data_IF_762690776290
#
_entry.id   IF_762690776290
#
_cell.length_a   1.000
_cell.length_b   1.000
_cell.length_c   1.000
_cell.angle_alpha   90.00
_cell.angle_beta   90.00
_cell.angle_gamma   90.00
#
_symmetry.space_group_name_H-M   'P 1'
#
loop_
_entity.id
_entity.type
_entity.pdbx_description
1 polymer ?
#
# COMPACT_ATOMS: atom_id res chain seq x y z
N UNK A 1 19.37 19.37 -9.09
CA UNK A 1 19.23 18.62 -10.14
C UNK A 1 17.99 17.21 -10.15
N UNK A 2 17.33 17.50 -8.96
CA UNK A 2 16.93 16.23 -8.42
C UNK A 2 15.56 16.53 -7.72
N UNK A 3 14.31 17.14 -8.48
CA UNK A 3 13.28 17.35 -8.63
C UNK A 3 12.29 16.19 -9.17
N UNK A 4 13.15 16.40 -10.47
CA UNK A 4 12.39 15.13 -11.84
C UNK A 4 12.38 13.22 -11.12
N UNK A 5 13.50 13.19 -10.76
CA UNK A 5 13.94 11.63 -10.52
C UNK A 5 12.53 11.23 -9.25
N UNK A 6 12.56 11.77 -8.38
CA UNK A 6 11.63 11.96 -7.25
C UNK A 6 10.42 11.27 -7.75
N UNK A 7 9.28 12.27 -8.75
CA UNK A 7 7.68 12.11 -9.26
C UNK A 7 8.08 10.68 -10.55
N UNK A 8 9.18 10.22 -10.55
CA UNK A 8 9.25 9.19 -11.40
C UNK A 8 9.52 7.69 -10.85
N UNK A 9 9.72 7.98 -9.84
CA UNK A 9 10.26 6.73 -8.97
C UNK A 9 8.36 6.47 -8.07
N UNK A 10 7.77 7.83 -7.63
CA UNK A 10 6.75 7.63 -7.18
C UNK A 10 5.49 7.28 -8.19
N UNK A 11 5.61 7.45 -9.35
CA UNK A 11 4.78 6.77 -10.37
C UNK A 11 5.29 5.49 -11.17
N UNK A 12 6.27 5.21 -10.77
CA UNK A 12 6.36 3.97 -10.46
C UNK A 12 6.04 2.74 -9.05
N UNK A 13 6.10 3.86 -8.45
CA UNK A 13 5.92 2.88 -7.16
C UNK A 13 4.00 2.88 -6.64
N UNK A 14 3.34 3.61 -6.73
CA UNK A 14 1.74 4.00 -7.47
C UNK A 14 1.10 3.17 -8.71
N UNK A 15 2.09 2.45 -9.77
CA UNK A 15 1.72 2.08 -10.71
C UNK A 15 1.75 0.44 -10.25
N UNK A 16 2.86 -0.08 -9.76
CA UNK A 16 3.19 -1.02 -9.53
C UNK A 16 2.18 -1.46 -8.09
N UNK A 17 2.02 -0.71 -7.32
CA UNK A 17 1.35 -1.27 -6.01
C UNK A 17 -0.31 -1.10 -6.57
N UNK A 18 -0.74 -0.12 -7.24
CA UNK A 18 -1.78 -0.69 -8.04
C UNK A 18 -2.80 -1.77 -8.85
N UNK A 19 -1.44 -2.34 -9.74
CA UNK A 19 -1.45 -3.42 -10.26
C UNK A 19 -1.44 -4.68 -9.40
N UNK A 20 -0.68 -4.42 -7.97
CA UNK A 20 -0.77 -5.79 -7.08
C UNK A 20 -1.91 -5.97 -6.62
N UNK A 21 -2.41 -4.91 -6.03
CA UNK A 21 -3.77 -4.61 -5.64
C UNK A 21 -4.64 -5.34 -6.23
N UNK A 22 -4.66 -4.66 -7.77
CA UNK A 22 -5.87 -5.63 -8.45
C UNK A 22 -5.59 -6.92 -8.92
N UNK A 23 -4.59 -7.17 -8.63
CA UNK A 23 -4.28 -8.34 -8.69
C UNK A 23 -4.59 -9.21 -7.86
N UNK A 24 -4.70 -8.99 -6.51
CA UNK A 24 -5.40 -9.40 -5.00
C UNK A 24 -7.04 -9.45 -5.22
N UNK A 25 -7.26 -8.39 -5.66
CA UNK A 25 -8.78 -8.47 -5.46
C UNK A 25 -9.45 -9.18 -6.78
N UNK A 26 -8.68 -9.67 -7.93
CA UNK A 26 -9.53 -10.16 -8.78
C UNK A 26 -8.49 -11.79 -8.05
N UNK A 27 -7.61 -12.46 -7.59
CA UNK A 27 -7.58 -13.54 -7.44
C UNK A 27 -8.11 -13.99 -6.15
N UNK A 28 -8.63 -13.02 -5.09
CA UNK A 28 -9.40 -13.40 -4.09
C UNK A 28 -10.59 -14.38 -4.19
N UNK A 29 -10.18 -15.43 -3.59
CA UNK A 29 -11.75 -16.68 -3.38
C UNK A 29 -12.34 -16.71 -2.06
N UNK A 30 -14.08 -17.34 -2.50
CA UNK A 30 -14.61 -16.98 -1.21
C UNK A 30 -13.86 -18.11 0.18
N UNK A 31 -14.10 -17.94 1.12
CA UNK A 31 -13.97 -19.17 2.03
C UNK A 31 -14.20 -20.82 1.34
N UNK A 32 -12.92 -21.57 1.60
CA UNK A 32 -13.20 -22.77 1.41
C UNK A 32 -13.08 -23.17 -0.03
N UNK A 33 -13.08 -22.31 -1.19
CA UNK A 33 -12.22 -22.35 -2.26
C UNK A 33 -11.05 -22.14 -2.25
N UNK A 34 -10.50 -23.44 -3.68
CA UNK A 34 -8.67 -23.42 -3.54
C UNK A 34 -8.28 -21.94 -4.62
N UNK A 35 -7.12 -21.52 -3.74
CA UNK A 35 -6.59 -20.10 -4.28
C UNK A 35 -6.37 -20.19 -5.44
N UNK A 36 -6.36 -19.19 -6.09
CA UNK A 36 -5.84 -19.60 -8.02
C UNK A 36 -4.34 -19.82 -7.74
N UNK A 37 -3.63 -18.24 -6.76
CA UNK A 37 -2.07 -18.48 -6.68
C UNK A 37 -1.90 -19.31 -5.74
N UNK A 38 -0.84 -19.91 -5.88
CA UNK A 38 0.16 -20.30 -4.55
C UNK A 38 0.16 -19.22 -3.09
N UNK A 39 0.31 -20.59 -2.20
CA UNK A 39 0.43 -19.41 -0.84
C UNK A 39 1.78 -18.63 -0.98
N UNK A 40 3.16 -19.20 -1.56
CA UNK A 40 4.43 -18.46 -1.56
C UNK A 40 4.19 -17.59 -2.31
N UNK A 41 3.39 -17.46 -3.72
CA UNK A 41 3.31 -16.24 -4.47
C UNK A 41 2.92 -14.94 -3.81
N UNK A 42 1.38 -15.38 -2.80
CA UNK A 42 0.50 -14.78 -2.19
C UNK A 42 1.62 -13.63 -0.92
N UNK A 43 2.64 -14.74 -0.21
CA UNK A 43 3.39 -13.91 0.69
C UNK A 43 4.10 -12.79 -0.10
N UNK A 44 4.53 -13.60 -1.43
CA UNK A 44 5.48 -12.85 -1.81
C UNK A 44 5.11 -11.30 -2.70
N UNK A 45 3.70 -11.12 -2.75
CA UNK A 45 2.94 -9.81 -3.23
C UNK A 45 3.04 -9.43 -2.07
N UNK A 46 2.65 -9.98 -0.91
CA UNK A 46 2.63 -8.87 0.57
C UNK A 46 3.87 -8.22 0.68
N UNK A 47 4.69 -8.84 0.74
CA UNK A 47 6.25 -8.27 0.75
C UNK A 47 6.53 -7.43 0.01
N UNK A 48 6.17 -7.67 -1.04
CA UNK A 48 6.39 -6.31 -2.50
C UNK A 48 5.44 -5.15 -1.91
N UNK A 49 4.11 -5.36 -1.69
CA UNK A 49 3.59 -4.22 -1.25
C UNK A 49 4.19 -3.44 0.21
N UNK A 50 4.54 -4.33 1.32
CA UNK A 50 5.22 -3.79 2.34
C UNK A 50 6.55 -2.57 2.18
N UNK A 51 7.32 -3.68 0.87
CA UNK A 51 8.69 -3.02 0.77
C UNK A 51 8.66 -1.60 -0.28
N UNK A 52 7.34 -1.39 -0.74
CA UNK A 52 6.76 -0.25 -2.30
C UNK A 52 6.11 0.85 -0.54
N UNK A 53 5.34 0.38 0.67
CA UNK A 53 4.98 1.00 1.31
C UNK A 53 5.93 2.08 1.94
N UNK A 54 7.14 1.23 2.73
CA UNK A 54 8.43 1.41 3.34
C UNK A 54 9.01 2.82 2.31
N UNK A 55 8.97 2.66 1.04
CA UNK A 55 10.10 3.37 -0.15
C UNK A 55 9.16 4.60 -0.44
N UNK A 56 7.47 4.86 -0.28
CA UNK A 56 6.64 5.76 -0.29
C UNK A 56 6.90 6.38 1.17
N UNK A 57 6.87 5.69 2.10
CA UNK A 57 7.58 6.56 3.26
C UNK A 57 8.71 7.36 3.21
N UNK A 58 9.70 7.06 3.12
CA UNK A 58 10.69 7.36 3.17
C UNK A 58 10.51 8.41 1.95
N UNK A 59 10.79 8.70 0.91
CA UNK A 59 10.12 9.36 -0.23
C UNK A 59 9.41 10.54 0.44
N UNK A 60 8.03 10.48 1.29
CA UNK A 60 7.16 11.29 2.05
C UNK A 60 8.07 12.25 2.95
N UNK A 61 9.23 11.19 4.04
CA UNK A 61 9.85 11.95 4.75
C UNK A 61 10.69 12.71 4.42
N UNK A 62 11.38 12.57 3.38
CA UNK A 62 12.18 13.22 2.53
C UNK A 62 11.89 14.32 1.81
N UNK A 63 10.40 14.54 1.19
CA UNK A 63 10.00 15.73 0.82
C UNK A 63 9.21 16.90 2.15
N UNK A 64 9.31 16.19 2.91
CA UNK A 64 9.23 17.03 4.20
C UNK A 64 7.64 16.67 4.63
N UNK A 65 7.05 15.54 3.56
CA UNK A 65 5.40 15.64 3.99
C UNK A 65 5.42 14.20 4.18
N UNK A 66 5.47 13.98 5.78
CA UNK A 66 5.24 13.03 6.72
C UNK A 66 3.73 11.82 6.24
N UNK A 67 3.92 10.94 5.43
CA UNK A 67 2.83 10.18 5.54
C UNK A 67 1.88 9.81 6.68
N UNK A 68 1.36 10.75 7.55
CA UNK A 68 1.05 10.54 8.79
C UNK A 68 -0.93 10.44 8.30
N UNK A 69 -0.83 9.51 7.27
CA UNK A 69 -2.43 9.08 7.50
C UNK A 69 -2.76 8.32 7.71
N UNK A 70 -3.02 8.46 9.49
CA UNK A 70 -3.50 7.76 10.12
C UNK A 70 -5.08 7.23 9.58
N UNK A 71 -5.52 6.24 9.58
CA UNK A 71 -6.80 5.77 9.14
C UNK A 71 -7.68 6.55 9.78
N UNK A 72 -8.44 7.27 9.26
CA UNK A 72 -10.28 7.90 9.93
C UNK A 72 -10.88 7.18 9.66
N UNK A 73 -11.24 6.69 10.72
CA UNK A 73 -12.11 5.00 10.48
C UNK A 73 -13.53 6.17 10.85
N UNK A 74 -14.55 6.23 9.71
CA UNK A 74 -15.88 6.87 9.55
C UNK A 74 -16.89 6.65 10.87
N UNK A 75 -16.43 5.93 11.53
CA UNK A 75 -17.35 5.22 12.19
C UNK A 75 -17.18 5.43 14.11
N UNK A 76 -15.98 6.19 14.43
CA UNK A 76 -15.62 6.38 15.83
C UNK A 76 -16.47 7.85 16.38
N UNK A 77 -17.44 7.92 17.49
CA UNK A 77 -18.05 8.69 17.70
C UNK A 77 -16.69 9.59 18.42
N UNK A 78 -16.46 10.82 18.82
CA UNK A 78 -15.46 11.53 19.47
C UNK A 78 -16.05 11.07 20.91
N UNK A 79 -14.78 10.56 21.79
CA UNK A 79 -14.71 10.18 23.41
C UNK A 79 -14.55 11.26 23.81
N UNK A 80 -16.10 12.28 23.93
CA UNK A 80 -16.05 13.51 24.70
C UNK A 80 -15.61 13.18 25.80
N UNK A 81 -14.38 13.44 26.75
CA UNK A 81 -14.07 13.34 28.02
C UNK A 81 -14.45 14.64 28.86
N UNK A 82 -15.45 14.17 30.13
CA UNK A 82 -15.94 15.58 30.65
C UNK A 82 -14.40 16.13 31.49
#
# INVERSE_FOLDING_TARGET
>A
MSENTQTFEERILLAIRGTLVDVIRDTTTRPGMQHPLSERTREEICHCLDLITARQKEMAEAAGKPLDERPIYPEEPPCNKH
#
